data_IF_440282061883
#
_entry.id   IF_440282061883
#
_cell.length_a   1.000
_cell.length_b   1.000
_cell.length_c   1.000
_cell.angle_alpha   90.00
_cell.angle_beta   90.00
_cell.angle_gamma   90.00
#
_symmetry.space_group_name_H-M   'P 1'
#
loop_
_entity.id
_entity.type
_entity.pdbx_description
1 polymer ?
#
# COMPACT_ATOMS: atom_id res chain seq x y z
N UNK A 1 26.42 -2.74 -7.25
CA UNK A 1 26.21 -3.02 -6.17
C UNK A 1 24.73 -3.72 -6.33
N UNK A 2 24.03 -2.88 -7.28
CA UNK A 2 22.82 -3.57 -7.79
C UNK A 2 22.15 -4.84 -7.99
N UNK A 3 23.46 -5.22 -9.18
CA UNK A 3 23.02 -5.93 -9.91
C UNK A 3 23.54 -7.77 -9.09
N UNK A 4 24.47 -7.31 -8.62
CA UNK A 4 24.24 -8.75 -7.37
C UNK A 4 23.25 -8.97 -6.75
N UNK A 5 22.54 -8.06 -5.73
CA UNK A 5 21.58 -8.53 -5.31
C UNK A 5 20.52 -8.91 -6.31
N UNK A 6 20.37 -8.13 -7.39
CA UNK A 6 19.08 -8.71 -8.20
C UNK A 6 19.67 -10.18 -8.65
N UNK A 7 20.87 -10.37 -9.19
CA UNK A 7 20.82 -11.90 -9.50
C UNK A 7 20.74 -12.34 -8.07
N UNK A 8 21.07 -12.68 -7.15
CA UNK A 8 20.63 -13.42 -5.65
C UNK A 8 19.13 -13.76 -5.42
N UNK A 9 18.59 -12.30 -5.43
CA UNK A 9 17.22 -12.49 -5.54
C UNK A 9 16.40 -13.16 -6.34
N UNK A 10 16.92 -13.08 -8.15
CA UNK A 10 16.10 -14.12 -8.77
C UNK A 10 17.00 -15.33 -9.07
N UNK A 11 18.01 -15.57 -8.54
CA UNK A 11 18.22 -17.18 -8.26
C UNK A 11 17.42 -17.67 -7.32
N UNK A 12 17.12 -17.02 -6.05
CA UNK A 12 16.77 -17.44 -4.50
C UNK A 12 14.91 -17.67 -5.19
N UNK A 13 14.04 -16.98 -6.13
CA UNK A 13 12.83 -17.40 -6.38
C UNK A 13 13.03 -18.32 -7.63
N UNK A 14 13.73 -18.53 -8.46
CA UNK A 14 14.33 -19.26 -9.54
C UNK A 14 14.30 -20.70 -9.01
N UNK A 15 15.05 -21.26 -8.08
CA UNK A 15 15.47 -22.11 -6.82
C UNK A 15 13.83 -22.87 -6.04
N UNK A 16 13.20 -21.19 -5.58
CA UNK A 16 12.11 -21.78 -4.39
C UNK A 16 11.05 -20.74 -4.24
N UNK A 17 10.22 -20.86 -5.77
CA UNK A 17 8.91 -20.21 -5.60
C UNK A 17 8.13 -19.59 -4.82
N UNK A 18 8.01 -20.24 -3.62
CA UNK A 18 7.65 -19.82 -2.77
C UNK A 18 8.01 -18.46 -2.19
N UNK A 19 9.37 -18.11 -2.43
CA UNK A 19 9.90 -16.67 -1.93
C UNK A 19 9.29 -15.65 -3.25
N UNK A 20 8.66 -16.09 -4.27
CA UNK A 20 8.21 -15.26 -5.58
C UNK A 20 7.36 -13.94 -4.65
N UNK A 21 6.43 -14.21 -3.59
CA UNK A 21 5.59 -13.29 -3.27
C UNK A 21 5.99 -12.39 -2.36
N UNK A 22 6.08 -11.10 -2.55
CA UNK A 22 6.28 -9.72 -1.88
C UNK A 22 5.19 -9.77 -0.86
N UNK A 23 5.30 -9.36 -0.05
CA UNK A 23 4.56 -8.41 0.89
C UNK A 23 4.58 -7.24 1.23
N UNK A 24 4.04 -6.73 1.79
CA UNK A 24 4.09 -5.04 2.28
C UNK A 24 2.72 -4.59 3.47
N UNK A 25 3.34 -4.43 4.62
CA UNK A 25 2.54 -3.70 5.35
C UNK A 25 2.59 -2.40 5.84
N UNK A 26 0.74 -1.95 5.77
CA UNK A 26 0.93 -0.76 6.26
C UNK A 26 -0.30 -0.47 7.51
N UNK A 27 -0.02 0.54 8.35
CA UNK A 27 -0.94 0.85 9.39
C UNK A 27 -0.91 2.00 9.46
N UNK A 28 -1.88 2.85 9.41
CA UNK A 28 -2.78 3.98 9.56
C UNK A 28 -3.70 4.28 10.82
N UNK A 29 -3.37 5.57 11.39
CA UNK A 29 -4.54 5.85 12.47
C UNK A 29 -4.95 7.40 12.46
N UNK A 30 -6.23 7.26 12.41
CA UNK A 30 -6.82 8.45 12.13
C UNK A 30 -6.36 10.00 13.35
N UNK A 31 -6.10 10.86 13.05
CA UNK A 31 -5.55 11.83 13.76
C UNK A 31 -6.70 12.97 13.77
N UNK A 32 -6.50 13.93 14.82
CA UNK A 32 -6.97 14.90 15.00
C UNK A 32 -7.23 15.91 13.81
N UNK A 33 -8.20 16.58 13.47
CA UNK A 33 -8.09 17.46 12.03
C UNK A 33 -8.35 17.08 10.75
N UNK A 34 -7.95 15.73 10.80
CA UNK A 34 -8.49 15.12 9.39
C UNK A 34 -6.78 14.62 9.17
N UNK A 35 -6.00 14.41 9.91
CA UNK A 35 -4.62 14.18 10.02
C UNK A 35 -4.57 12.75 9.79
N UNK A 36 -3.59 12.03 9.60
CA UNK A 36 -2.82 10.87 9.54
C UNK A 36 -1.71 10.52 10.41
N UNK A 37 -1.41 9.31 11.38
CA UNK A 37 0.14 8.97 11.18
C UNK A 37 -0.09 7.46 10.55
N UNK A 38 1.42 7.40 10.02
CA UNK A 38 1.89 6.04 9.02
C UNK A 38 2.53 5.42 9.95
N UNK A 39 2.27 4.02 9.94
CA UNK A 39 3.78 3.24 10.38
C UNK A 39 3.77 2.02 9.02
N UNK A 40 4.73 2.05 8.86
CA UNK A 40 4.78 0.83 7.70
C UNK A 40 6.10 -0.57 8.12
N UNK A 41 5.69 -1.47 8.07
CA UNK A 41 6.62 -2.66 8.16
C UNK A 41 8.76 -2.04 8.17
N UNK A 42 8.37 -1.48 6.68
CA UNK A 42 9.93 -0.76 7.23
C UNK A 42 10.45 -0.47 7.54
N UNK A 43 9.30 0.60 8.40
CA UNK A 43 9.76 1.93 9.31
C UNK A 43 10.09 1.11 10.65
N UNK A 44 9.51 -0.11 11.12
CA UNK A 44 9.48 -0.64 12.61
C UNK A 44 9.11 -2.15 12.24
N UNK A 45 10.10 -2.90 12.04
CA UNK A 45 9.91 -4.74 11.67
C UNK A 45 9.31 -5.19 12.63
N UNK A 46 9.31 -4.60 14.19
CA UNK A 46 8.53 -5.31 15.53
C UNK A 46 7.58 -4.46 15.79
N UNK A 47 6.95 -3.95 14.98
CA UNK A 47 5.60 -3.35 15.48
C UNK A 47 4.31 -3.62 14.72
N UNK A 48 4.46 -5.40 13.89
CA UNK A 48 2.96 -6.13 14.18
C UNK A 48 3.76 -7.69 13.91
N UNK A 49 2.87 -7.79 14.98
CA UNK A 49 3.55 -8.90 15.71
C UNK A 49 3.83 -10.30 15.55
N UNK A 50 3.42 -10.43 13.79
CA UNK A 50 4.26 -11.25 13.03
C UNK A 50 5.10 -11.46 12.37
N UNK A 51 6.45 -12.36 12.39
CA UNK A 51 7.52 -12.48 12.02
C UNK A 51 7.39 -11.88 10.51
N UNK A 52 8.33 -10.98 10.34
CA UNK A 52 8.65 -10.17 9.23
C UNK A 52 9.29 -11.51 8.02
N UNK A 53 8.18 -12.30 7.26
CA UNK A 53 9.02 -13.33 6.02
C UNK A 53 9.98 -13.29 5.66
N UNK A 54 10.40 -14.51 5.04
CA UNK A 54 11.46 -13.65 3.79
C UNK A 54 11.46 -13.24 2.27
N UNK A 55 9.73 -13.04 2.35
CA UNK A 55 9.09 -12.59 1.36
C UNK A 55 9.33 -10.82 1.48
N UNK A 56 9.91 -10.52 2.02
CA UNK A 56 9.85 -8.83 2.03
C UNK A 56 10.83 -8.36 0.80
N UNK A 57 9.35 -7.40 -0.06
CA UNK A 57 9.42 -7.05 -1.11
C UNK A 57 11.07 -5.83 -1.39
N UNK A 58 11.25 -5.68 -2.47
CA UNK A 58 12.11 -4.97 -3.13
C UNK A 58 12.37 -3.82 -2.28
N UNK A 59 13.42 -3.23 -1.38
CA UNK A 59 13.45 -2.09 -0.10
C UNK A 59 14.26 -0.84 -0.86
N UNK A 60 12.95 0.06 -1.82
CA UNK A 60 13.26 1.20 -2.42
C UNK A 60 12.84 1.95 -1.18
N UNK A 61 13.67 1.90 -0.32
CA UNK A 61 13.76 3.06 0.82
C UNK A 61 13.78 4.47 0.33
N UNK A 62 12.93 5.58 0.42
CA UNK A 62 13.14 7.13 -0.32
C UNK A 62 13.63 7.57 0.84
N UNK A 63 14.97 8.49 0.62
CA UNK A 63 15.66 9.20 0.79
C UNK A 63 14.88 10.81 0.82
N UNK A 64 14.56 11.42 1.83
CA UNK A 64 13.99 13.06 1.51
C UNK A 64 15.23 13.88 2.19
N UNK A 65 16.45 14.81 1.45
CA UNK A 65 17.24 15.62 2.07
C UNK A 65 18.11 14.87 3.26
N UNK A 66 18.38 13.35 3.05
CA UNK A 66 19.46 12.87 3.28
C UNK A 66 18.76 12.06 5.15
N UNK A 67 17.56 12.34 5.10
CA UNK A 67 16.47 11.66 6.02
C UNK A 67 16.30 10.41 5.37
N UNK A 68 16.23 9.01 5.58
CA UNK A 68 15.42 7.71 5.52
C UNK A 68 13.89 8.09 5.84
N UNK A 69 13.29 8.31 4.68
CA UNK A 69 11.47 8.32 4.81
C UNK A 69 11.48 6.61 5.00
N UNK A 70 11.52 6.02 6.04
CA UNK A 70 11.57 4.78 6.12
C UNK A 70 10.50 3.40 5.74
N UNK A 71 9.90 4.27 4.18
CA UNK A 71 8.89 3.15 3.66
C UNK A 71 9.51 3.19 2.02
N UNK A 72 9.01 1.84 1.70
CA UNK A 72 9.03 1.54 0.23
C UNK A 72 7.76 2.00 -0.67
N UNK A 73 8.03 2.08 -1.76
CA UNK A 73 6.73 2.72 -3.24
C UNK A 73 5.53 2.12 -2.65
N UNK A 74 5.83 0.42 -2.64
CA UNK A 74 4.39 -0.17 -2.30
C UNK A 74 3.74 -0.04 -1.45
N UNK A 75 4.49 0.12 0.36
CA UNK A 75 4.00 0.77 1.41
C UNK A 75 3.53 2.49 1.36
N UNK A 76 4.21 3.08 0.65
CA UNK A 76 3.50 4.33 0.39
C UNK A 76 2.59 4.44 -0.48
N UNK A 77 1.82 3.32 -1.19
CA UNK A 77 0.77 3.17 -2.04
C UNK A 77 -0.27 2.89 -1.11
N UNK A 78 0.25 1.77 -0.12
CA UNK A 78 -0.68 1.03 0.75
C UNK A 78 -1.49 2.33 1.90
N UNK A 79 -0.14 3.13 2.36
CA UNK A 79 -0.56 3.99 3.27
C UNK A 79 -1.48 4.95 2.69
N UNK A 80 -1.27 5.63 1.29
CA UNK A 80 -2.44 6.25 0.73
C UNK A 80 -3.55 6.00 0.74
N UNK A 81 -3.73 4.18 0.26
CA UNK A 81 -5.43 3.74 0.58
C UNK A 81 -5.66 3.58 2.26
N UNK A 82 -4.92 3.56 3.11
CA UNK A 82 -5.09 3.40 4.25
C UNK A 82 -5.70 4.71 4.96
N UNK A 83 -4.69 5.74 4.83
CA UNK A 83 -4.82 7.14 5.32
C UNK A 83 -6.11 7.44 4.52
N UNK A 84 -6.40 7.14 3.01
CA UNK A 84 -8.14 7.51 2.30
C UNK A 84 -9.20 7.12 2.91
N UNK A 85 -9.35 5.98 3.58
CA UNK A 85 -10.05 5.39 4.05
C UNK A 85 -10.44 5.96 5.55
N UNK A 86 -9.16 6.31 6.27
CA UNK A 86 -8.99 6.83 7.77
C UNK A 86 -9.55 7.87 7.43
N UNK A 87 -9.29 8.70 6.42
CA UNK A 87 -9.86 10.33 6.76
C UNK A 87 -11.84 10.51 5.87
N UNK A 88 -11.79 9.45 5.27
CA UNK A 88 -13.19 9.21 4.67
C UNK A 88 -14.09 9.05 5.79
N UNK A 89 -13.50 7.93 7.13
CA UNK A 89 -14.49 8.11 8.40
C UNK A 89 -14.88 9.23 8.88
N UNK A 90 -13.85 10.26 9.19
CA UNK A 90 -13.52 11.32 9.63
C UNK A 90 -14.54 12.58 9.03
N UNK A 91 -14.79 12.38 7.38
CA UNK A 91 -15.49 12.79 6.55
C UNK A 91 -16.92 12.44 6.93
N UNK A 92 -17.47 11.15 6.54
CA UNK A 92 -18.75 10.66 6.98
C UNK A 92 -19.20 10.93 8.17
N UNK A 93 -18.56 10.89 9.22
CA UNK A 93 -18.70 11.04 10.71
C UNK A 93 -19.34 12.33 10.78
N UNK A 94 -18.99 13.27 9.97
CA UNK A 94 -18.81 14.90 10.01
C UNK A 94 -20.62 15.30 9.39
N UNK A 95 -20.35 14.60 8.34
CA UNK A 95 -21.61 14.10 7.30
C UNK A 95 -22.87 13.65 8.24
N UNK A 96 -22.91 12.56 8.75
CA UNK A 96 -23.94 11.31 10.14
C UNK A 96 -24.26 11.89 10.98
N UNK A 97 -23.00 13.24 11.22
CA UNK A 97 -23.22 13.92 12.95
C UNK A 97 -23.22 12.64 14.11
N UNK A 98 -22.47 11.40 13.53
CA UNK A 98 -21.58 10.57 14.20
C UNK A 98 -20.15 10.61 14.94
N UNK A 99 -19.92 10.58 16.30
CA UNK A 99 -18.35 10.42 16.59
C UNK A 99 -18.09 9.67 16.78
N UNK A 100 -16.82 9.83 16.37
CA UNK A 100 -15.33 8.36 16.38
C UNK A 100 -14.37 8.72 17.36
N UNK A 101 -13.93 8.21 18.47
CA UNK A 101 -12.94 8.27 19.26
C UNK A 101 -11.91 7.93 18.64
N UNK A 102 -11.88 6.88 18.03
CA UNK A 102 -10.53 6.15 16.72
C UNK A 102 -10.89 5.48 16.16
N UNK A 103 -9.85 5.61 14.82
CA UNK A 103 -10.00 4.53 13.85
C UNK A 103 -8.52 4.27 13.05
N UNK A 104 -8.42 2.72 13.37
CA UNK A 104 -7.02 2.36 12.64
C UNK A 104 -7.46 1.64 11.36
N UNK A 105 -6.39 1.71 11.00
CA UNK A 105 -6.38 0.97 9.38
C UNK A 105 -5.11 0.34 8.89
N UNK A 106 -5.11 -1.01 8.79
CA UNK A 106 -3.78 -2.02 8.53
C UNK A 106 -4.42 -2.24 6.90
N UNK A 107 -3.49 -2.17 6.44
CA UNK A 107 -3.40 -2.50 4.44
C UNK A 107 -2.36 -3.56 4.36
N UNK A 108 -2.44 -5.18 4.15
CA UNK A 108 -1.46 -5.48 3.08
C UNK A 108 -1.71 -5.78 1.69
N UNK A 109 -0.37 -5.72 0.89
CA UNK A 109 -0.43 -6.17 -0.02
C UNK A 109 0.56 -6.91 -0.40
N UNK A 110 0.02 -7.82 -1.35
CA UNK A 110 0.95 -8.77 -2.40
C UNK A 110 1.27 -8.61 -3.85
N UNK A 111 2.66 -8.43 -4.15
CA UNK A 111 2.93 -8.97 -5.49
C UNK A 111 4.03 -9.90 -5.74
N UNK A 112 3.49 -10.42 -7.06
CA UNK A 112 4.43 -11.27 -7.32
C UNK A 112 5.73 -10.81 -8.27
N UNK A 113 6.94 -10.56 -7.49
CA UNK A 113 7.93 -10.28 -7.83
C UNK A 113 8.66 -11.04 -9.37
N UNK A 114 8.27 -12.50 -10.11
CA UNK A 114 8.43 -13.04 -10.89
C UNK A 114 7.89 -12.20 -12.33
N UNK A 115 7.30 -11.48 -12.17
CA UNK A 115 6.99 -10.49 -13.57
C UNK A 115 8.12 -9.41 -13.47
N UNK A 116 7.67 -8.52 -12.43
CA UNK A 116 8.83 -6.98 -12.45
C UNK A 116 10.49 -7.82 -12.45
N UNK A 117 10.47 -8.91 -12.37
CA UNK A 117 11.94 -9.73 -11.99
C UNK A 117 12.28 -9.72 -13.45
N UNK A 118 11.43 -10.11 -14.66
CA UNK A 118 11.70 -10.75 -16.16
C UNK A 118 11.75 -12.50 -15.71
N UNK A 119 11.33 -13.06 -14.90
CA UNK A 119 11.20 -14.32 -14.24
C UNK A 119 10.57 -15.29 -14.90
N UNK A 120 8.79 -14.61 -15.09
CA UNK A 120 8.02 -15.62 -15.59
C UNK A 120 7.04 -14.37 -16.52
N UNK A 121 7.34 -14.40 -17.76
CA UNK A 121 6.24 -13.91 -18.72
C UNK A 121 4.83 -13.60 -18.52
N UNK A 122 4.50 -14.92 -17.78
CA UNK A 122 2.49 -14.99 -17.72
C UNK A 122 1.98 -13.97 -16.21
N UNK A 123 3.02 -14.12 -15.27
CA UNK A 123 2.71 -13.17 -14.29
C UNK A 123 2.68 -12.11 -14.33
N UNK A 124 1.64 -11.04 -14.64
CA UNK A 124 1.11 -9.68 -14.20
C UNK A 124 1.97 -9.25 -13.32
N UNK A 125 2.64 -8.17 -13.79
CA UNK A 125 3.85 -7.00 -12.67
C UNK A 125 2.04 -6.37 -11.77
N UNK A 126 2.26 -6.15 -10.31
CA UNK A 126 1.73 -5.20 -9.75
C UNK A 126 1.20 -5.87 -8.44
N UNK A 127 -0.07 -5.70 -7.76
CA UNK A 127 -0.59 -6.01 -6.68
C UNK A 127 -1.50 -6.81 -6.86
N UNK A 128 -1.39 -8.10 -6.07
CA UNK A 128 -1.97 -9.09 -6.85
C UNK A 128 -3.44 -9.47 -5.95
N UNK A 129 -3.28 -8.78 -4.94
CA UNK A 129 -4.28 -8.59 -3.77
C UNK A 129 -3.81 -7.82 -2.58
N UNK A 130 -4.95 -6.82 -2.25
CA UNK A 130 -4.79 -6.35 -1.28
C UNK A 130 -5.85 -6.52 -0.30
N UNK A 131 -5.46 -6.33 1.55
CA UNK A 131 -6.35 -7.32 2.45
C UNK A 131 -6.69 -6.05 3.11
N UNK A 132 -7.45 -5.14 3.63
CA UNK A 132 -7.74 -4.37 4.92
C UNK A 132 -8.52 -4.93 5.95
N UNK A 133 -8.03 -4.39 7.30
CA UNK A 133 -8.26 -4.62 8.29
C UNK A 133 -8.97 -3.21 8.75
N UNK A 134 -9.90 -2.89 9.13
CA UNK A 134 -10.61 -1.74 9.63
C UNK A 134 -10.94 -1.72 11.49
N UNK A 135 -10.79 -1.02 11.77
CA UNK A 135 -10.98 -1.09 13.20
C UNK A 135 -11.62 0.84 13.65
N UNK A 136 -12.65 0.63 14.13
CA UNK A 136 -13.61 1.63 14.76
C UNK A 136 -13.96 1.65 15.99
N UNK A 137 -13.48 2.82 16.57
CA UNK A 137 -13.75 3.20 18.28
C UNK A 137 -14.66 4.20 18.05
N UNK A 138 -16.00 3.68 18.48
CA UNK A 138 -17.29 4.36 18.45
C UNK A 138 -18.56 4.78 19.17
N UNK A 139 -19.05 5.58 20.59
CA UNK A 139 -20.41 5.43 21.04
C UNK A 139 -21.86 5.21 20.41
N UNK A 140 -21.40 4.85 18.72
CA UNK A 140 -22.73 5.14 17.99
C UNK A 140 -22.96 3.59 18.19
N UNK A 141 -24.49 3.75 17.34
CA UNK A 141 -24.86 2.05 17.10
C UNK A 141 -24.06 1.58 16.24
N UNK A 142 -24.72 -0.15 16.01
CA UNK A 142 -23.35 -1.19 14.89
C UNK A 142 -25.03 -0.32 13.75
N UNK A 143 -25.69 -0.20 13.82
CA UNK A 143 -26.02 0.35 12.49
C UNK A 143 -25.99 1.24 12.27
N UNK A 144 -25.48 2.58 12.70
CA UNK A 144 -25.02 3.87 12.06
C UNK A 144 -23.30 3.30 11.90
N UNK A 145 -22.21 3.05 12.29
CA UNK A 145 -21.36 2.68 12.03
C UNK A 145 -20.94 1.76 10.70
N UNK A 146 -22.38 0.70 10.75
CA UNK A 146 -22.58 -0.15 9.32
C UNK A 146 -22.51 0.91 8.24
N UNK A 147 -23.64 2.14 8.39
CA UNK A 147 -24.03 2.49 7.18
C UNK A 147 -22.83 3.26 7.28
N UNK A 148 -22.21 3.84 7.97
CA UNK A 148 -20.86 5.09 7.55
C UNK A 148 -19.95 4.09 6.46
N UNK A 149 -19.72 2.73 7.87
CA UNK A 149 -18.31 2.22 7.01
C UNK A 149 -18.81 1.36 4.97
N UNK A 150 -19.61 1.48 4.69
CA UNK A 150 -20.69 1.68 3.37
C UNK A 150 -20.72 2.53 2.79
N UNK A 151 -20.60 3.61 3.43
CA UNK A 151 -19.88 5.42 2.57
C UNK A 151 -18.44 5.37 2.17
N UNK A 152 -18.30 5.24 3.14
CA UNK A 152 -16.23 4.80 3.40
C UNK A 152 -16.05 3.57 2.26
N UNK A 153 -16.37 2.86 2.09
CA UNK A 153 -16.08 1.55 1.28
C UNK A 153 -16.16 1.66 -0.10
N UNK A 154 -17.61 2.79 -0.78
CA UNK A 154 -17.93 2.96 -1.81
C UNK A 154 -17.23 4.25 -2.09
N UNK A 155 -16.70 5.42 -1.40
CA UNK A 155 -16.74 6.53 -1.61
C UNK A 155 -15.51 7.39 -1.13
N UNK A 156 -14.48 6.31 -0.71
CA UNK A 156 -13.05 6.62 -0.32
C UNK A 156 -12.31 6.45 -1.51
N UNK A 157 -11.83 7.99 -2.38
CA UNK A 157 -11.15 8.36 -3.64
C UNK A 157 -10.19 7.43 -3.48
N UNK A 158 -8.80 6.80 -3.32
CA UNK A 158 -8.12 5.87 -3.34
C UNK A 158 -8.50 4.65 -2.92
N UNK A 159 -9.10 4.02 -2.57
CA UNK A 159 -9.73 2.86 -2.16
C UNK A 159 -10.11 2.55 -3.55
N UNK A 160 -11.28 3.45 -4.16
CA UNK A 160 -11.90 3.09 -5.38
C UNK A 160 -11.03 3.25 -6.61
N UNK A 161 -9.82 3.91 -6.57
CA UNK A 161 -9.04 3.63 -7.61
C UNK A 161 -7.95 2.72 -7.33
N UNK A 162 -7.97 2.14 -6.11
CA UNK A 162 -7.43 0.45 -6.05
C UNK A 162 -8.24 -0.02 -6.31
N UNK A 163 -9.27 -0.77 -6.55
CA UNK A 163 -10.17 -1.32 -6.73
C UNK A 163 -10.60 -1.45 -8.46
N UNK A 164 -9.78 -0.44 -9.69
CA UNK A 164 -10.43 -0.46 -10.60
C UNK A 164 -9.03 -0.22 -11.58
N UNK A 165 -8.85 -0.22 -12.58
CA UNK A 165 -7.95 -0.34 -13.81
C UNK A 165 -8.28 1.61 -13.76
N UNK A 166 -6.92 2.13 -13.54
CA UNK A 166 -7.51 3.23 -14.18
C UNK A 166 -6.32 3.87 -15.54
N UNK A 167 -6.68 4.35 -16.28
CA UNK A 167 -6.16 4.77 -17.48
C UNK A 167 -5.04 5.11 -17.46
N UNK A 168 -3.34 4.97 -17.18
CA UNK A 168 -2.83 5.55 -17.64
C UNK A 168 -1.91 6.14 -18.64
N UNK A 169 -1.55 7.25 -19.12
CA UNK A 169 -1.21 7.90 -20.32
C UNK A 169 0.57 8.08 -19.44
N UNK A 170 1.17 7.33 -20.61
CA UNK A 170 3.11 7.73 -20.31
C UNK A 170 3.45 8.69 -21.33
N UNK A 171 4.40 9.22 -21.44
CA UNK A 171 5.80 9.88 -22.24
C UNK A 171 7.31 9.50 -22.49
N UNK A 172 7.99 9.16 -22.23
CA UNK A 172 8.67 8.79 -22.26
C UNK A 172 10.00 9.41 -22.98
N UNK A 173 11.45 10.00 -22.36
CA UNK A 173 12.19 10.32 -23.25
C UNK A 173 13.66 10.26 -22.80
N UNK A 174 14.82 10.35 -23.85
CA UNK A 174 16.03 10.00 -23.37
C UNK A 174 17.24 11.37 -24.48
N UNK A 175 17.61 11.54 -23.13
CA UNK A 175 18.60 12.99 -23.51
C UNK A 175 17.76 14.05 -24.32
N UNK A 176 16.94 14.65 -23.89
CA UNK A 176 15.49 15.54 -25.09
C UNK A 176 14.82 15.30 -26.00
N UNK A 177 15.21 13.95 -26.40
CA UNK A 177 14.77 13.26 -27.36
C UNK A 177 13.28 12.52 -27.18
N UNK A 178 11.93 12.16 -27.27
CA UNK A 178 11.22 11.20 -26.97
C UNK A 178 11.63 10.08 -27.76
N UNK A 179 10.90 9.29 -26.57
CA UNK A 179 11.03 7.85 -27.20
C UNK A 179 9.62 6.73 -28.07
N UNK A 180 9.16 7.57 -28.85
CA UNK A 180 8.09 7.76 -29.53
C UNK A 180 7.37 5.94 -29.54
N UNK A 181 8.20 5.00 -29.29
CA UNK A 181 8.18 3.59 -29.20
C UNK A 181 8.27 3.10 -28.19
N UNK A 182 7.31 3.49 -27.03
CA UNK A 182 7.11 3.08 -25.84
C UNK A 182 5.52 3.03 -25.62
N UNK A 183 4.99 3.56 -26.09
CA UNK A 183 3.42 3.16 -25.80
C UNK A 183 2.38 2.98 -27.47
#
# INVERSE_FOLDING_TARGET
>A
MYAAILAKTRQGIIEDDSKAIAEYRVKARLLEGGRTSLSAQSSDPTSFEAAVGPNLGLGCSLEKRGEKIGMAPGEMYLGSVASCVAVAFAVQADIMNIHINDVSVEVTGYVDMRGILDIDPSVETGFNRLTMNVLIDSAASHEEVLRMAKKVDEKSPILCTARKAVKVESQYSHNGRALNSVC
#
